data_IF_244769167238
#
_entry.id   IF_244769167238
#
_cell.length_a   1.000
_cell.length_b   1.000
_cell.length_c   1.000
_cell.angle_alpha   90.00
_cell.angle_beta   90.00
_cell.angle_gamma   90.00
#
_symmetry.space_group_name_H-M   'P 1'
#
loop_
_entity.id
_entity.type
_entity.pdbx_description
1 polymer ?
#
# COMPACT_ATOMS: atom_id res chain seq x y z
N UNK A 1 11.51 9.63 24.52
CA UNK A 1 10.51 9.48 24.03
C UNK A 1 10.91 8.53 22.89
N UNK A 2 9.64 7.51 21.98
CA UNK A 2 9.84 6.67 21.40
C UNK A 2 10.62 7.69 19.81
N UNK A 3 11.64 7.43 19.25
CA UNK A 3 12.30 7.79 17.87
C UNK A 3 11.18 7.43 17.01
N UNK A 4 10.28 6.60 16.74
CA UNK A 4 9.08 6.61 16.00
C UNK A 4 7.79 7.38 15.93
N UNK A 5 7.70 8.42 17.47
CA UNK A 5 6.71 9.33 17.84
C UNK A 5 7.49 10.78 17.30
N UNK A 6 8.92 10.27 17.35
CA UNK A 6 9.36 11.96 16.81
C UNK A 6 9.35 11.96 15.28
N UNK A 7 9.49 10.87 14.86
CA UNK A 7 9.41 10.90 12.97
C UNK A 7 8.18 11.35 12.78
N UNK A 8 6.95 10.65 13.30
CA UNK A 8 5.46 10.75 12.90
C UNK A 8 5.29 12.54 13.48
N UNK A 9 5.40 12.66 14.56
CA UNK A 9 5.35 14.22 15.10
C UNK A 9 6.22 14.84 13.81
N UNK A 10 6.84 14.70 13.76
CA UNK A 10 7.80 15.67 12.21
C UNK A 10 7.04 15.36 10.84
N UNK A 11 6.61 14.45 10.79
CA UNK A 11 5.76 14.14 9.45
C UNK A 11 4.48 15.23 9.34
N UNK A 12 3.75 14.78 10.40
CA UNK A 12 2.37 15.96 10.52
C UNK A 12 2.61 17.06 10.78
N UNK A 13 3.68 17.86 11.56
CA UNK A 13 4.14 19.21 11.76
C UNK A 13 4.51 19.70 10.36
N UNK A 14 5.58 19.29 9.23
CA UNK A 14 6.36 19.53 8.41
C UNK A 14 5.87 19.16 7.34
N UNK A 15 5.06 17.88 7.26
CA UNK A 15 5.17 17.01 5.95
C UNK A 15 6.14 16.15 5.53
N UNK A 16 6.04 15.47 4.44
CA UNK A 16 7.05 14.33 4.74
C UNK A 16 8.76 14.62 3.29
N UNK A 17 9.57 14.84 3.90
CA UNK A 17 10.30 15.37 2.70
C UNK A 17 11.58 14.42 2.68
N UNK A 18 11.38 13.12 3.22
CA UNK A 18 12.27 12.34 3.31
C UNK A 18 13.84 12.39 3.81
N UNK A 19 13.95 13.61 4.93
CA UNK A 19 15.21 13.49 5.23
C UNK A 19 15.21 13.72 7.09
N UNK A 20 16.16 12.66 7.02
CA UNK A 20 16.29 12.40 8.90
C UNK A 20 16.97 13.57 9.27
N UNK A 21 17.28 14.97 8.80
CA UNK A 21 17.76 16.22 9.01
C UNK A 21 16.38 17.11 9.37
N UNK A 22 15.20 16.82 8.81
CA UNK A 22 14.29 17.30 9.09
C UNK A 22 12.96 16.67 10.17
N UNK A 23 13.20 15.46 10.13
CA UNK A 23 12.68 14.46 11.86
C UNK A 23 13.43 14.94 12.76
N UNK A 24 14.88 15.48 12.75
CA UNK A 24 15.77 15.90 14.04
C UNK A 24 14.87 17.00 14.65
N UNK A 25 14.68 17.94 13.23
CA UNK A 25 14.15 19.51 13.82
C UNK A 25 12.78 19.94 14.63
N UNK A 26 12.06 18.94 14.59
CA UNK A 26 10.97 18.50 15.94
C UNK A 26 11.15 17.34 16.66
N UNK A 27 12.41 17.18 17.36
CA UNK A 27 13.01 16.11 17.74
C UNK A 27 13.85 16.45 19.30
N UNK A 28 14.22 16.30 20.17
CA UNK A 28 15.14 16.60 21.18
C UNK A 28 16.48 15.24 20.67
N UNK A 29 16.59 14.35 19.39
CA UNK A 29 17.68 13.56 19.13
C UNK A 29 18.13 14.29 17.97
N UNK A 30 19.72 14.04 17.97
CA UNK A 30 20.38 14.42 16.95
C UNK A 30 19.88 13.47 15.28
N UNK A 31 20.34 14.44 14.24
CA UNK A 31 19.63 12.89 13.80
C UNK A 31 20.72 11.76 13.19
N UNK A 32 22.11 12.19 13.80
CA UNK A 32 22.59 10.28 13.42
C UNK A 32 21.75 9.27 14.30
N UNK A 33 21.59 9.88 15.41
CA UNK A 33 20.34 9.18 16.34
C UNK A 33 19.10 8.76 15.11
N UNK A 34 18.21 9.63 14.74
CA UNK A 34 17.03 9.02 13.87
C UNK A 34 17.18 7.73 12.73
N UNK A 35 18.99 8.18 11.85
CA UNK A 35 19.50 7.89 10.82
C UNK A 35 19.56 6.71 12.02
N UNK A 36 20.33 6.31 12.56
CA UNK A 36 20.68 5.26 13.06
C UNK A 36 19.47 4.26 13.48
N UNK A 37 18.31 4.30 14.07
CA UNK A 37 17.37 4.19 14.61
C UNK A 37 16.38 3.45 13.33
N UNK A 38 16.79 4.91 11.84
CA UNK A 38 15.54 3.55 10.77
C UNK A 38 16.42 2.43 10.01
N UNK A 39 17.97 2.39 10.37
CA UNK A 39 18.86 2.07 9.53
C UNK A 39 18.86 0.37 10.11
N UNK A 40 18.93 0.40 11.53
CA UNK A 40 19.48 -0.61 13.12
C UNK A 40 18.42 -0.79 13.89
N UNK A 41 17.07 -0.10 14.08
CA UNK A 41 16.69 -0.35 15.27
C UNK A 41 16.11 -1.65 14.74
N UNK A 42 15.98 -2.73 15.82
CA UNK A 42 15.46 -3.69 15.96
C UNK A 42 13.75 -3.13 15.61
N UNK A 43 12.99 -3.58 14.76
CA UNK A 43 11.56 -3.00 14.63
C UNK A 43 10.81 -4.62 14.63
N UNK A 44 9.30 -4.76 14.74
CA UNK A 44 8.79 -5.86 14.86
C UNK A 44 7.62 -4.91 13.91
N UNK A 45 7.90 -5.16 12.53
CA UNK A 45 7.28 -4.54 11.30
C UNK A 45 5.78 -5.24 11.12
N UNK A 46 6.06 -6.69 11.32
CA UNK A 46 4.87 -7.49 11.32
C UNK A 46 3.25 -7.08 12.29
N UNK A 47 3.89 -7.41 13.60
CA UNK A 47 3.32 -6.74 14.86
C UNK A 47 2.44 -5.49 14.18
N UNK A 48 3.36 -4.70 13.90
CA UNK A 48 3.10 -3.23 13.40
C UNK A 48 2.26 -3.05 12.67
N UNK A 49 2.13 -3.85 11.35
CA UNK A 49 1.40 -3.80 10.27
C UNK A 49 0.04 -4.63 10.30
N UNK A 50 0.08 -5.75 11.29
CA UNK A 50 -1.32 -6.48 12.32
C UNK A 50 -1.76 -5.49 12.93
N UNK A 51 -1.55 -4.73 13.50
CA UNK A 51 -1.78 -3.30 14.58
C UNK A 51 -2.81 -2.72 13.55
N UNK A 52 -2.05 -2.47 12.53
CA UNK A 52 -2.24 -1.09 11.63
C UNK A 52 -3.74 -1.58 11.36
N UNK A 53 -3.69 -2.82 10.64
CA UNK A 53 -4.66 -3.84 9.28
C UNK A 53 -6.07 -3.87 10.49
N UNK A 54 -5.86 -4.35 12.14
CA UNK A 54 -6.84 -4.88 12.68
C UNK A 54 -7.62 -2.98 13.21
N UNK A 55 -6.38 -2.03 13.24
CA UNK A 55 -7.36 -0.34 13.33
C UNK A 55 -8.05 0.10 12.74
N UNK A 56 -7.55 -0.36 11.39
CA UNK A 56 -8.20 -0.02 9.75
C UNK A 56 -9.51 -0.79 9.69
N UNK A 57 -9.60 -2.04 9.86
CA UNK A 57 -10.82 -2.78 10.35
C UNK A 57 -11.42 -2.28 11.14
N UNK A 58 -11.54 -2.49 12.24
CA UNK A 58 -12.34 -1.53 13.52
C UNK A 58 -13.25 -0.50 12.64
N UNK A 59 -12.21 0.53 12.33
CA UNK A 59 -12.62 2.20 11.70
C UNK A 59 -13.82 1.76 10.91
N UNK A 60 -13.09 1.13 9.60
CA UNK A 60 -13.81 1.14 8.45
C UNK A 60 -15.09 0.67 8.91
N UNK A 61 -14.84 -0.82 9.60
CA UNK A 61 -16.37 -1.56 9.26
C UNK A 61 -17.67 -1.32 10.39
N UNK A 62 -16.78 -0.20 12.13
CA UNK A 62 -17.79 0.45 12.48
C UNK A 62 -18.77 1.53 12.04
N UNK A 63 -17.55 2.29 10.75
CA UNK A 63 -18.48 3.08 10.11
C UNK A 63 -19.77 2.46 8.94
N UNK A 64 -19.23 1.84 8.64
CA UNK A 64 -20.47 1.18 7.66
C UNK A 64 -21.58 -0.05 8.27
N UNK A 65 -21.00 -0.09 9.63
CA UNK A 65 -22.26 -1.13 10.04
C UNK A 65 -22.94 0.49 10.66
N UNK A 66 -22.39 1.39 11.43
CA UNK A 66 -23.12 2.20 12.07
C UNK A 66 -24.10 3.27 11.24
N UNK A 67 -23.42 3.99 9.33
CA UNK A 67 -24.48 4.18 8.65
C UNK A 67 -25.16 3.86 7.30
N UNK A 68 -24.82 2.64 7.36
CA UNK A 68 -25.36 1.06 6.28
C UNK A 68 -24.35 1.51 5.36
N UNK A 69 -23.27 2.74 4.50
CA UNK A 69 -22.70 2.88 3.36
C UNK A 69 -21.51 1.44 3.32
N UNK A 70 -21.22 1.20 1.77
CA UNK A 70 -20.61 0.70 1.45
C UNK A 70 -19.29 0.78 1.51
N UNK A 71 -17.99 -0.44 1.64
CA UNK A 71 -17.03 -0.06 2.32
C UNK A 71 -16.73 -0.50 0.60
N UNK A 72 -15.09 0.46 -0.02
CA UNK A 72 -14.75 0.52 -1.07
C UNK A 72 -13.01 0.03 -0.28
N UNK A 73 -12.83 -1.94 -1.04
CA UNK A 73 -11.54 -1.54 -0.90
C UNK A 73 -10.83 -1.50 -2.63
N UNK A 74 -9.56 -0.22 -2.11
CA UNK A 74 -9.07 0.11 -3.92
C UNK A 74 -7.57 -0.36 -3.46
N UNK A 75 -7.59 -0.67 -4.80
CA UNK A 75 -5.66 -1.75 -5.02
C UNK A 75 -5.65 -0.76 -6.40
N UNK A 76 -4.30 0.00 -5.74
CA UNK A 76 -3.24 0.61 -6.85
C UNK A 76 -1.81 0.17 -6.36
N UNK A 77 -1.19 0.59 -7.61
CA UNK A 77 0.05 0.20 -7.21
C UNK A 77 1.26 1.63 -7.87
N UNK A 78 2.35 2.14 -7.25
CA UNK A 78 3.00 3.13 -7.67
C UNK A 78 4.06 3.03 -7.94
N UNK A 79 4.98 3.73 -8.23
CA UNK A 79 6.60 4.13 -8.28
C UNK A 79 6.97 5.15 -7.90
N UNK A 80 7.86 5.07 -7.06
CA UNK A 80 8.62 6.30 -6.20
C UNK A 80 9.99 6.14 -6.97
N UNK A 81 9.89 7.02 -8.07
CA UNK A 81 11.19 7.23 -8.80
C UNK A 81 12.82 7.63 -8.21
N UNK A 82 13.50 6.92 -8.65
CA UNK A 82 14.86 7.22 -8.09
C UNK A 82 15.70 7.82 -9.12
N UNK A 83 16.98 8.06 -9.12
CA UNK A 83 17.99 8.37 -9.86
C UNK A 83 18.60 6.90 -9.42
N UNK A 84 19.12 6.69 -10.64
CA UNK A 84 19.62 4.84 -10.54
C UNK A 84 21.42 5.48 -10.43
N UNK A 85 22.17 4.63 -9.79
CA UNK A 85 22.95 4.82 -9.21
C UNK A 85 24.09 4.52 -10.34
N UNK A 86 25.12 5.12 -10.05
CA UNK A 86 26.43 4.81 -11.22
C UNK A 86 26.65 3.16 -11.13
N UNK A 87 26.75 2.81 -12.06
CA UNK A 87 27.40 0.82 -11.97
C UNK A 87 28.86 0.91 -11.55
N UNK A 88 29.57 1.45 -10.55
CA UNK A 88 30.86 1.88 -9.64
C UNK A 88 30.39 2.14 -8.22
N UNK A 89 28.53 1.93 -7.76
CA UNK A 89 27.93 2.25 -6.66
C UNK A 89 28.61 0.93 -5.80
N UNK A 90 28.97 1.05 -4.78
CA UNK A 90 29.51 -0.16 -3.83
C UNK A 90 28.26 -0.91 -3.09
N UNK A 91 27.17 0.24 -2.79
CA UNK A 91 25.86 0.27 -2.28
C UNK A 91 24.45 0.47 -3.02
N UNK A 92 24.00 -0.19 -3.86
CA UNK A 92 22.75 0.14 -5.05
C UNK A 92 22.09 0.16 -4.08
N UNK A 93 20.83 0.73 -4.33
CA UNK A 93 19.26 1.41 -3.95
C UNK A 93 18.78 -0.12 -3.48
N UNK A 94 18.66 -1.08 -2.41
CA UNK A 94 18.07 -1.84 -2.29
C UNK A 94 16.28 -1.94 -2.25
N UNK A 95 16.31 -3.16 -3.05
CA UNK A 95 15.04 -2.90 -3.81
C UNK A 95 14.36 -2.32 -4.76
N UNK A 96 15.29 -1.31 -5.68
CA UNK A 96 15.23 -0.22 -6.83
C UNK A 96 15.08 -1.20 -7.80
N UNK A 97 14.31 -1.72 -9.01
CA UNK A 97 14.34 -1.81 -9.66
C UNK A 97 13.46 -1.12 -10.99
N UNK A 98 14.05 -1.51 -12.31
CA UNK A 98 13.18 -0.79 -13.16
C UNK A 98 11.98 -1.15 -13.32
N UNK A 99 10.89 -0.33 -13.38
CA UNK A 99 9.45 -0.95 -13.97
C UNK A 99 8.95 -0.11 -15.06
N UNK A 100 7.86 -0.65 -15.76
CA UNK A 100 6.95 -0.03 -16.91
C UNK A 100 6.19 0.77 -16.13
N UNK A 101 6.18 2.36 -16.59
CA UNK A 101 5.68 3.69 -16.08
C UNK A 101 4.63 3.47 -16.94
N UNK A 102 3.18 3.52 -16.94
CA UNK A 102 2.50 4.24 -17.71
C UNK A 102 2.40 5.53 -17.99
N UNK A 103 2.71 5.99 -16.58
CA UNK A 103 2.43 7.89 -16.42
C UNK A 103 3.55 8.27 -17.55
N UNK A 104 4.73 7.43 -17.62
CA UNK A 104 5.99 8.63 -18.26
C UNK A 104 6.03 7.66 -19.93
N UNK A 105 4.99 6.71 -19.99
CA UNK A 105 5.22 5.93 -21.34
C UNK A 105 6.65 5.09 -21.57
N UNK A 106 7.48 5.29 -20.42
CA UNK A 106 8.96 4.20 -20.72
C UNK A 106 9.00 3.95 -18.75
N UNK A 107 10.53 2.77 -19.38
CA UNK A 107 10.80 2.60 -17.42
C UNK A 107 11.33 3.40 -16.55
N UNK A 108 10.85 3.30 -15.78
CA UNK A 108 11.64 3.98 -14.72
C UNK A 108 12.06 3.88 -13.58
N UNK A 109 13.27 3.85 -12.95
CA UNK A 109 14.29 3.18 -11.99
C UNK A 109 13.43 3.86 -10.65
N UNK A 110 13.17 2.65 -9.53
CA UNK A 110 12.58 3.48 -8.48
C UNK A 110 12.24 1.89 -7.30
N UNK A 111 11.44 2.23 -6.45
CA UNK A 111 10.95 1.35 -5.80
C UNK A 111 9.32 1.50 -6.34
N UNK A 112 8.63 0.31 -6.29
CA UNK A 112 7.17 -0.37 -6.82
C UNK A 112 6.95 -0.65 -5.54
N UNK A 113 5.22 0.06 -5.10
CA UNK A 113 3.98 -0.61 -3.89
C UNK A 113 3.31 -1.13 -4.77
N UNK A 114 2.85 -1.93 -3.85
CA UNK A 114 1.25 -2.00 -4.26
C UNK A 114 0.39 -1.46 -2.85
N UNK A 115 -0.25 -0.51 -3.08
CA UNK A 115 -1.09 0.05 -1.38
C UNK A 115 -2.82 -0.79 -2.01
N UNK A 116 -3.23 -1.06 -0.90
CA UNK A 116 -4.37 -1.55 -0.67
C UNK A 116 -5.54 -0.34 0.45
N UNK A 117 -6.24 -0.13 0.31
CA UNK A 117 -7.01 1.50 0.57
C UNK A 117 -8.45 0.48 1.21
N UNK A 118 -8.98 0.99 2.58
CA UNK A 118 -10.20 0.74 2.67
C UNK A 118 -10.83 2.41 3.22
N UNK A 119 -12.22 2.38 2.36
CA UNK A 119 -13.10 3.74 2.60
C UNK A 119 -14.26 3.38 2.70
N UNK A 120 -14.91 4.38 3.51
CA UNK A 120 -16.42 3.92 3.82
C UNK A 120 -16.52 5.84 4.56
N UNK A 121 -17.49 5.80 3.74
CA UNK A 121 -18.50 7.72 4.04
C UNK A 121 -17.27 8.63 4.32
N UNK A 122 -16.58 8.83 3.37
CA UNK A 122 -15.79 9.93 3.51
C UNK A 122 -14.29 9.35 4.04
N UNK A 123 -14.40 8.60 5.17
CA UNK A 123 -13.29 8.11 5.38
C UNK A 123 -12.44 7.12 4.70
N UNK A 124 -11.22 7.54 4.62
CA UNK A 124 -9.89 6.61 3.93
C UNK A 124 -8.86 6.26 4.25
N UNK A 125 -8.25 5.06 4.70
CA UNK A 125 -7.42 4.81 5.54
C UNK A 125 -6.48 3.79 4.58
N UNK A 126 -5.43 3.29 5.06
CA UNK A 126 -4.18 2.71 4.30
C UNK A 126 -4.38 1.18 5.17
N UNK A 127 -4.97 -0.13 4.52
CA UNK A 127 -5.00 -1.10 4.71
C UNK A 127 -3.24 -2.06 4.83
N UNK A 128 -3.11 -1.91 3.96
CA UNK A 128 -1.86 -2.80 3.37
C UNK A 128 -0.92 -1.74 2.67
N UNK A 129 -0.03 -1.87 2.61
CA UNK A 129 1.11 -1.05 1.66
C UNK A 129 2.32 -2.14 1.77
N UNK A 130 2.84 -2.99 0.30
CA UNK A 130 3.83 -3.76 0.36
C UNK A 130 4.90 -3.12 -0.83
N UNK A 131 5.87 -3.41 -0.92
CA UNK A 131 7.01 -2.82 -1.57
C UNK A 131 6.69 -4.16 -2.45
N UNK A 132 7.60 -3.98 -3.54
CA UNK A 132 7.09 -5.00 -5.17
C UNK A 132 8.79 -5.13 -5.47
N UNK A 133 9.05 -6.34 -4.71
CA UNK A 133 10.98 -6.70 -5.42
C UNK A 133 10.92 -7.37 -6.47
N UNK A 134 9.61 -8.08 -7.29
CA UNK A 134 9.60 -9.07 -8.31
C UNK A 134 9.58 -10.35 -7.74
N UNK A 135 10.07 -11.11 -6.53
CA UNK A 135 9.71 -11.94 -6.24
C UNK A 135 8.69 -12.63 -6.30
N UNK A 136 7.30 -12.65 -6.24
CA UNK A 136 6.24 -12.74 -6.12
C UNK A 136 5.38 -11.65 -7.08
N UNK A 137 4.41 -12.11 -7.91
CA UNK A 137 3.45 -11.43 -8.72
C UNK A 137 2.50 -10.32 -7.94
N UNK A 138 2.45 -9.33 -8.80
CA UNK A 138 1.85 -8.32 -7.81
C UNK A 138 0.39 -8.40 -7.60
N UNK A 139 -0.44 -9.65 -8.75
CA UNK A 139 -1.89 -10.04 -8.47
C UNK A 139 -1.45 -10.92 -7.21
N UNK A 140 -0.16 -12.17 -7.16
CA UNK A 140 -0.23 -12.94 -5.79
C UNK A 140 -0.55 -11.92 -4.18
N UNK A 141 -0.17 -10.80 -4.40
CA UNK A 141 0.31 -9.95 -3.29
C UNK A 141 -0.94 -9.32 -3.48
N UNK A 142 -1.91 -8.91 -3.64
CA UNK A 142 -3.24 -8.26 -3.67
C UNK A 142 -4.16 -9.56 -3.54
N UNK A 143 -4.01 -11.00 -3.85
CA UNK A 143 -4.75 -11.91 -4.04
C UNK A 143 -4.57 -12.42 -2.20
N UNK A 144 -3.27 -12.02 -1.60
CA UNK A 144 -2.70 -12.69 -0.58
C UNK A 144 -3.61 -12.11 0.66
N UNK A 145 -3.52 -10.23 0.36
CA UNK A 145 -4.12 -9.59 1.22
C UNK A 145 -5.55 -9.46 1.32
N UNK A 146 -5.96 -9.90 -0.21
CA UNK A 146 -7.88 -10.26 -0.01
C UNK A 146 -8.35 -11.15 1.08
N UNK A 147 -7.53 -12.19 1.10
CA UNK A 147 -7.75 -13.77 1.51
C UNK A 147 -7.63 -13.24 3.37
N UNK A 148 -7.06 -12.22 3.67
CA UNK A 148 -7.00 -11.59 5.05
C UNK A 148 -7.87 -10.77 5.59
N UNK A 149 -8.40 -9.97 4.63
CA UNK A 149 -9.84 -9.23 4.39
C UNK A 149 -10.48 -9.80 5.52
N UNK A 150 -11.51 -9.07 6.40
CA UNK A 150 -13.10 -9.56 6.98
C UNK A 150 -13.78 -9.57 6.06
N UNK A 151 -15.11 -10.24 6.78
CA UNK A 151 -16.09 -9.95 5.76
C UNK A 151 -16.72 -8.93 5.69
N UNK A 152 -17.14 -8.27 5.17
CA UNK A 152 -17.91 -6.86 5.11
C UNK A 152 -19.17 -6.39 6.52
N UNK A 153 -19.45 -6.05 6.73
CA UNK A 153 -20.77 -5.93 7.88
C UNK A 153 -21.86 -5.28 6.69
N UNK A 154 -21.43 -4.74 5.46
CA UNK A 154 -22.37 -4.13 4.69
C UNK A 154 -21.81 -4.51 2.87
N UNK A 155 -22.79 -4.49 2.12
CA UNK A 155 -22.53 -4.72 0.27
C UNK A 155 -21.42 -3.90 0.07
N UNK A 156 -20.55 -4.33 0.00
CA UNK A 156 -19.36 -3.15 -0.35
C UNK A 156 -18.46 -3.96 -2.01
N UNK A 157 -17.22 -2.89 -2.29
CA UNK A 157 -17.11 -3.54 -3.47
C UNK A 157 -15.29 -3.14 -3.47
N UNK A 158 -15.18 -3.96 -4.38
CA UNK A 158 -13.62 -3.87 -5.13
C UNK A 158 -13.20 -3.39 -6.04
N UNK A 159 -12.51 -1.94 -6.21
CA UNK A 159 -12.14 -1.24 -6.74
C UNK A 159 -10.61 -1.28 -7.19
N UNK A 160 -10.29 -1.38 -8.39
CA UNK A 160 -9.22 -1.77 -9.22
C UNK A 160 -8.77 -0.98 -10.67
N UNK A 161 -7.71 -0.83 -11.38
CA UNK A 161 -7.55 -0.62 -12.86
C UNK A 161 -7.64 -1.99 -13.30
N UNK A 162 -7.61 -1.81 -14.68
CA UNK A 162 -7.37 -3.22 -15.95
C UNK A 162 -6.23 -3.96 -15.34
N UNK A 163 -5.46 -3.92 -14.50
CA UNK A 163 -4.19 -4.61 -14.36
C UNK A 163 -4.64 -5.71 -13.67
N UNK A 164 -5.15 -5.47 -12.72
CA UNK A 164 -5.95 -6.28 -11.38
C UNK A 164 -7.14 -7.15 -11.94
N UNK A 165 -7.58 -7.02 -12.63
CA UNK A 165 -9.15 -7.33 -13.27
C UNK A 165 -8.53 -8.75 -14.00
N UNK A 166 -8.68 -9.70 -12.98
CA UNK A 166 -8.49 -11.04 -13.21
C UNK A 166 -9.22 -12.47 -12.66
N UNK A 167 -9.62 -13.45 -13.04
CA UNK A 167 -10.85 -14.11 -12.80
C UNK A 167 -10.40 -14.64 -11.07
N UNK A 168 -9.08 -15.02 -10.58
CA UNK A 168 -8.70 -15.31 -9.71
C UNK A 168 -8.50 -14.20 -8.61
N UNK A 169 -8.48 -12.90 -9.08
CA UNK A 169 -8.36 -12.17 -7.73
C UNK A 169 -10.20 -11.68 -7.48
N UNK A 170 -11.01 -11.42 -9.04
CA UNK A 170 -12.09 -11.26 -9.01
C UNK A 170 -13.08 -12.21 -7.81
N UNK A 171 -12.67 -14.03 -7.90
CA UNK A 171 -13.25 -14.75 -7.03
C UNK A 171 -12.13 -14.72 -5.77
N UNK A 172 -11.17 -14.15 -5.56
CA UNK A 172 -11.16 -14.06 -3.92
C UNK A 172 -12.13 -12.82 -3.27
N UNK A 173 -12.22 -11.74 -3.71
CA UNK A 173 -12.72 -10.85 -3.49
C UNK A 173 -14.28 -11.10 -3.51
N UNK A 174 -14.89 -11.89 -4.56
CA UNK A 174 -16.00 -12.32 -4.17
C UNK A 174 -16.40 -13.09 -2.92
N UNK A 175 -15.41 -13.86 -2.70
CA UNK A 175 -15.53 -14.71 -1.54
C UNK A 175 -15.37 -14.30 -0.26
N UNK A 176 -14.95 -12.57 -0.07
CA UNK A 176 -14.46 -12.10 1.09
C UNK A 176 -16.03 -10.99 0.95
N UNK A 177 -17.10 -11.10 0.24
CA UNK A 177 -18.25 -10.41 -0.15
C UNK A 177 -17.96 -8.93 -0.56
N UNK A 178 -17.20 -8.78 -1.41
CA UNK A 178 -16.95 -7.85 -2.34
C UNK A 178 -17.42 -7.71 -3.86
N UNK A 179 -18.14 -6.70 -4.09
CA UNK A 179 -18.54 -6.90 -5.66
C UNK A 179 -17.47 -5.98 -6.43
N UNK A 180 -16.72 -6.79 -7.66
CA UNK A 180 -15.57 -6.06 -7.95
C UNK A 180 -16.05 -5.06 -9.02
N UNK A 181 -15.31 -4.05 -8.99
CA UNK A 181 -15.53 -2.75 -10.25
C UNK A 181 -14.35 -2.69 -10.60
N UNK A 182 -14.00 -2.66 -11.80
CA UNK A 182 -12.52 -2.18 -12.99
C UNK A 182 -12.69 -2.44 -14.07
N UNK A 183 -12.00 -1.57 -14.89
CA UNK A 183 -12.20 -1.43 -15.99
C UNK A 183 -11.45 -3.00 -16.81
N UNK A 184 -11.95 -3.27 -17.72
CA UNK A 184 -12.16 -4.39 -18.36
C UNK A 184 -10.69 -4.18 -19.70
N UNK A 185 -9.77 -4.89 -19.85
CA UNK A 185 -8.71 -4.57 -20.97
C UNK A 185 -9.49 -5.02 -22.87
N UNK A 186 -9.80 -4.22 -23.12
CA UNK A 186 -10.06 -3.96 -24.71
C UNK A 186 -9.77 -5.49 -25.42
N UNK A 187 -8.80 -6.04 -25.13
CA UNK A 187 -8.05 -7.11 -25.83
C UNK A 187 -9.11 -8.47 -25.09
N UNK A 188 -9.76 -8.48 -24.20
CA UNK A 188 -10.29 -9.60 -23.81
C UNK A 188 -11.48 -9.94 -24.56
N UNK A 189 -11.86 -11.30 -24.68
CA UNK A 189 -12.82 -12.15 -25.33
C UNK A 189 -13.95 -12.15 -23.92
N UNK A 190 -14.93 -11.90 -24.06
CA UNK A 190 -16.03 -11.95 -23.14
C UNK A 190 -17.01 -13.30 -24.01
N UNK A 191 -16.82 -14.48 -23.12
CA UNK A 191 -18.16 -15.61 -23.37
C UNK A 191 -19.01 -15.07 -22.61
N UNK A 192 -20.31 -15.24 -23.28
CA UNK A 192 -21.58 -14.70 -22.49
C UNK A 192 -21.80 -16.46 -21.33
N UNK A 193 -21.97 -16.03 -20.14
CA UNK A 193 -22.55 -17.41 -19.29
C UNK A 193 -23.68 -18.25 -19.90
N UNK A 194 -23.75 -19.40 -20.41
CA UNK A 194 -24.85 -19.74 -21.05
C UNK A 194 -25.92 -19.74 -19.45
#
# INVERSE_FOLDING_TARGET
MNHLMSILISIFISGYHGKTTDFAKNSSCHRTTIAHFLNSGKWDDSLLSDTLKCSVIEIIYSEAARTGKPVFCIVDDTIASKTKPSSQALHPIEDAYFHQSHLKGKQDYGHQSVAVMLSCNGIVLNYAFVMYNKSISKIDIVQSIAKELPVPPVMSYFLCDCWYVSEKIINTFAQRGFHTIGALKTNRLLYPSE
#
